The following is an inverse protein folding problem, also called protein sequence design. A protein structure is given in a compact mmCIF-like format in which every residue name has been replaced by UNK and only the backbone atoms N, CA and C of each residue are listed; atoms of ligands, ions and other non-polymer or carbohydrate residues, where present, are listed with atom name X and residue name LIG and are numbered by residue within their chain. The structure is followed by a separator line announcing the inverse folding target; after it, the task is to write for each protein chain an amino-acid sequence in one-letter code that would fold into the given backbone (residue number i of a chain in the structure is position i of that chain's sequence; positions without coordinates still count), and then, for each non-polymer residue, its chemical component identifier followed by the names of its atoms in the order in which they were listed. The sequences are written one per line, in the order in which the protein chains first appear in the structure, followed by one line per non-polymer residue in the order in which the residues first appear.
data_IF_319112851238
#
_entry.id   IF_319112851238
#
_cell.length_a   1.000
_cell.length_b   1.000
_cell.length_c   1.000
_cell.angle_alpha   90.00
_cell.angle_beta   90.00
_cell.angle_gamma   90.00
#
_symmetry.space_group_name_H-M   'P 1'
#
loop_
_entity.id
_entity.type
_entity.pdbx_description
1 polymer ?
#
# COMPACT_ATOMS: atom_id res chain seq x y z
N UNK A 1 -19.03 8.84 -9.19
CA UNK A 1 -17.84 8.70 -8.11
C UNK A 1 -17.14 8.08 -8.34
N UNK A 2 -15.90 8.34 -8.33
CA UNK A 2 -14.36 6.39 -8.24
C UNK A 2 -15.01 6.51 -7.18
N UNK A 3 -15.20 4.67 -7.09
CA UNK A 3 -15.38 4.00 -5.88
C UNK A 3 -14.11 4.50 -4.95
N UNK A 4 -13.64 5.08 -3.32
CA UNK A 4 -12.99 5.13 -3.28
C UNK A 4 -12.03 3.73 -3.04
N UNK A 5 -11.12 3.64 -2.94
CA UNK A 5 -10.31 1.84 -3.02
C UNK A 5 -10.47 1.82 -1.27
N UNK A 6 -10.77 0.26 -1.26
CA UNK A 6 -11.03 0.26 0.14
C UNK A 6 -9.90 0.24 0.95
N UNK A 7 -8.31 -0.09 0.27
CA UNK A 7 -7.12 -0.57 0.99
C UNK A 7 -6.57 1.03 0.84
N UNK A 8 -7.11 2.43 0.24
CA UNK A 8 -6.71 3.38 -0.05
C UNK A 8 -6.15 4.07 1.27
N UNK A 9 -6.82 4.04 2.71
CA UNK A 9 -6.27 4.29 4.05
C UNK A 9 -5.07 3.94 4.40
N UNK A 10 -5.17 2.09 4.28
CA UNK A 10 -3.60 1.76 4.27
C UNK A 10 -2.52 1.85 3.97
N UNK A 11 -2.72 2.28 2.33
CA UNK A 11 -1.87 2.79 1.60
C UNK A 11 -1.49 4.31 1.42
N UNK A 12 -2.40 5.56 2.44
CA UNK A 12 -1.83 6.23 2.23
C UNK A 12 -0.97 6.34 3.92
N UNK A 13 -1.74 5.34 5.03
CA UNK A 13 -1.36 5.00 6.14
C UNK A 13 0.48 4.67 6.03
N UNK A 14 1.23 3.98 5.06
CA UNK A 14 2.47 3.55 4.69
C UNK A 14 2.82 4.89 3.81
N UNK A 15 2.23 5.19 2.81
CA UNK A 15 2.96 6.56 2.93
C UNK A 15 3.71 7.74 3.64
N UNK A 16 2.64 7.88 5.01
CA UNK A 16 2.81 8.26 5.68
C UNK A 16 3.80 8.00 6.41
N UNK A 17 3.68 6.76 7.09
CA UNK A 17 5.31 5.87 7.42
C UNK A 17 6.39 6.18 7.26
N UNK A 18 6.26 5.50 5.74
CA UNK A 18 7.06 5.90 4.88
C UNK A 18 8.43 7.32 5.29
N UNK A 19 7.61 8.36 5.38
CA UNK A 19 7.88 9.76 5.00
C UNK A 19 8.28 10.05 6.06
N UNK A 20 7.77 9.59 7.27
CA UNK A 20 7.90 10.07 8.29
C UNK A 20 9.73 9.30 9.04
N UNK A 21 9.69 8.23 8.72
CA UNK A 21 10.56 7.23 9.04
C UNK A 21 11.64 7.13 7.75
N UNK A 22 11.64 8.41 6.81
CA UNK A 22 12.86 8.15 6.08
C UNK A 22 12.85 7.38 4.96
N UNK A 23 11.75 6.68 4.73
CA UNK A 23 11.55 5.81 3.74
C UNK A 23 12.05 4.19 4.31
N UNK A 24 12.53 4.12 5.98
CA UNK A 24 12.81 3.15 6.21
C UNK A 24 11.55 2.18 6.54
N UNK A 25 11.00 0.87 5.55
CA UNK A 25 10.01 -0.07 5.10
C UNK A 25 10.02 -1.08 6.49
N UNK A 26 10.86 -1.20 6.90
CA UNK A 26 11.02 -2.09 8.30
C UNK A 26 10.14 -1.53 9.50
N UNK A 27 10.61 -0.05 9.58
CA UNK A 27 9.91 1.14 10.70
C UNK A 27 8.29 0.92 10.90
N UNK A 28 7.39 0.22 9.57
CA UNK A 28 6.44 0.38 8.53
C UNK A 28 5.63 -0.91 8.46
N UNK A 29 6.40 -2.16 8.69
CA UNK A 29 5.95 -3.17 8.88
C UNK A 29 4.70 -3.55 9.29
N UNK A 30 4.54 -2.81 10.57
CA UNK A 30 3.11 -3.06 10.75
C UNK A 30 2.13 -2.42 10.00
N UNK A 31 2.08 -1.36 9.54
CA UNK A 31 1.02 -0.60 8.76
C UNK A 31 0.99 -1.46 7.42
N UNK A 32 2.33 -2.25 6.53
CA UNK A 32 2.50 -2.75 5.19
C UNK A 32 1.26 -4.34 6.02
N UNK A 33 1.84 -4.71 7.07
CA UNK A 33 1.25 -6.11 6.88
C UNK A 33 -0.27 -6.06 7.19
N UNK A 34 -0.77 -4.79 7.61
CA UNK A 34 -2.23 -4.04 7.65
C UNK A 34 -2.77 -3.91 6.10
N UNK A 35 -2.05 -3.83 5.38
CA UNK A 35 -2.37 -3.50 4.14
C UNK A 35 -2.20 -4.94 3.19
N UNK A 36 -1.26 -5.75 3.50
CA UNK A 36 -1.69 -7.28 2.84
C UNK A 36 -2.72 -7.74 3.47
N UNK A 37 -3.13 -7.55 4.96
CA UNK A 37 -4.47 -8.14 5.41
C UNK A 37 -5.57 -7.75 4.48
N UNK A 38 -5.38 -6.44 4.22
CA UNK A 38 -6.71 -5.67 3.39
C UNK A 38 -6.26 -6.34 1.88
N UNK A 39 -5.72 -6.77 1.34
CA UNK A 39 -5.35 -7.09 0.21
C UNK A 39 -5.50 -8.49 0.19
N UNK A 40 -5.75 -9.31 0.70
CA UNK A 40 -6.25 -10.64 1.16
C UNK A 40 -7.80 -11.12 1.68
N UNK A 41 -8.03 -10.10 2.54
CA UNK A 41 -9.47 -9.64 2.35
C UNK A 41 -10.59 -9.52 1.13
N UNK A 42 -9.46 -8.35 0.39
CA UNK A 42 -10.43 -8.02 -0.90
C UNK A 42 -10.50 -8.73 -2.02
N UNK A 43 -11.09 -9.62 -2.43
CA UNK A 43 -10.81 -10.41 -3.70
C UNK A 43 -10.53 -9.76 -5.05
N UNK A 44 -9.54 -8.54 -5.19
CA UNK A 44 -8.37 -8.33 -6.21
C UNK A 44 -9.40 -7.03 -7.07
N UNK A 45 -10.40 -6.40 -6.15
CA UNK A 45 -10.76 -5.17 -6.17
C UNK A 45 -10.23 -3.84 -5.68
N UNK A 46 -8.93 -3.79 -6.03
CA UNK A 46 -8.52 -2.97 -5.22
C UNK A 46 -6.64 -2.17 -6.37
N UNK A 47 -7.40 -0.95 -6.72
CA UNK A 47 -5.90 -0.75 -7.19
C UNK A 47 -4.54 -0.54 -6.45
N UNK A 48 -4.81 -0.51 -5.12
CA UNK A 48 -3.77 -0.18 -4.05
C UNK A 48 -3.42 -1.75 -3.87
N UNK A 49 -4.25 -2.56 -3.68
CA UNK A 49 -3.38 -3.67 -3.80
C UNK A 49 -2.51 -4.32 -5.08
N UNK A 50 -3.08 -4.28 -6.27
CA UNK A 50 -2.13 -4.32 -7.51
C UNK A 50 -0.56 -4.06 -7.03
N UNK A 51 -0.37 -2.87 -6.67
CA UNK A 51 0.99 -2.54 -5.92
C UNK A 51 1.57 -3.14 -4.60
N UNK A 52 1.10 -3.84 -4.18
CA UNK A 52 1.27 -4.62 -3.27
C UNK A 52 1.23 -6.36 -3.35
N UNK A 53 0.69 -6.66 -4.15
CA UNK A 53 0.48 -8.38 -4.81
C UNK A 53 2.18 -8.61 -5.21
N UNK A 54 2.83 -8.01 -5.82
CA UNK A 54 4.12 -7.56 -6.22
C UNK A 54 5.11 -7.50 -5.17
N UNK A 55 4.95 -7.13 -4.04
CA UNK A 55 5.74 -6.69 -3.57
C UNK A 55 6.71 -7.91 -2.43
N UNK A 56 6.96 -8.82 -3.13
CA UNK A 56 8.04 -9.59 -2.67
C UNK A 56 9.28 -9.18 -3.53
N UNK A 57 9.35 -8.42 -4.25
CA UNK A 57 10.99 -7.66 -4.26
C UNK A 57 10.70 -6.48 -5.43
N UNK A 58 11.20 -5.44 -4.61
CA UNK A 58 12.21 -4.49 -5.64
C UNK A 58 11.28 -2.96 -5.33
N UNK A 59 11.36 -2.00 -5.08
CA UNK A 59 11.50 -0.60 -5.53
C UNK A 59 9.76 -0.24 -5.54
N UNK A 60 8.65 0.52 -4.59
CA UNK A 60 8.38 1.35 -4.71
C UNK A 60 8.78 2.28 -5.59
N UNK A 61 8.23 2.08 -7.44
CA UNK A 61 8.33 3.15 -7.97
C UNK A 61 6.64 3.52 -7.75
N UNK A 62 6.84 5.11 -7.90
CA UNK A 62 6.30 6.26 -7.59
C UNK A 62 5.37 6.32 -9.15
N UNK A 63 4.33 5.62 -9.29
CA UNK A 63 3.92 5.23 -11.17
C UNK A 63 2.86 6.53 -10.57
N UNK A 64 3.34 7.85 -10.61
CA UNK A 64 2.47 8.70 -11.30
C UNK A 64 1.44 8.57 -12.65
N UNK A 65 0.00 9.15 -12.76
CA UNK A 65 -0.51 9.58 -13.52
C UNK A 65 -1.87 8.27 -14.26
N UNK A 66 -2.66 8.74 -14.62
CA UNK A 66 -3.80 8.37 -15.38
C UNK A 66 -4.53 9.88 -15.22
#
# INVERSE_FOLDING_TARGET
MPQKDPCQKQACAIQTCLQANKYVESKCEDVIREMQRCCAAQTGNSVCCSGFKDSKLTNFKPSKNS
#
